data_IF_334464974431
#
_entry.id   IF_334464974431
#
_cell.length_a   1.000
_cell.length_b   1.000
_cell.length_c   1.000
_cell.angle_alpha   90.00
_cell.angle_beta   90.00
_cell.angle_gamma   90.00
#
_symmetry.space_group_name_H-M   'P 1'
#
loop_
_entity.id
_entity.type
_entity.pdbx_description
1 polymer ?
#
# COMPACT_ATOMS: atom_id res chain seq x y z
N UNK A 1 -7.64 -30.41 8.14
CA UNK A 1 -7.29 -28.88 8.56
C UNK A 1 -7.34 -28.86 10.37
N UNK A 2 -6.76 -27.89 10.94
CA UNK A 2 -6.77 -28.11 12.13
C UNK A 2 -7.11 -26.71 12.53
N UNK A 3 -7.84 -27.40 14.19
CA UNK A 3 -8.34 -26.04 14.88
C UNK A 3 -7.70 -24.82 14.63
N UNK A 4 -6.34 -25.20 15.15
CA UNK A 4 -5.69 -23.29 14.75
C UNK A 4 -6.08 -22.63 13.79
N UNK A 5 -6.60 -23.16 12.26
CA UNK A 5 -7.05 -22.44 11.09
C UNK A 5 -8.45 -21.41 11.40
N UNK A 6 -9.04 -22.00 12.40
CA UNK A 6 -10.39 -21.39 12.21
C UNK A 6 -10.24 -20.30 13.41
N UNK A 7 -9.21 -20.43 14.68
CA UNK A 7 -9.12 -19.36 15.18
C UNK A 7 -8.81 -18.09 14.55
N UNK A 8 -7.47 -18.46 13.89
CA UNK A 8 -6.97 -17.15 13.43
C UNK A 8 -7.86 -16.49 12.40
N UNK A 9 -8.38 -17.17 11.48
CA UNK A 9 -9.84 -16.28 10.93
C UNK A 9 -10.52 -15.66 11.75
N UNK A 10 -10.99 -16.50 13.19
CA UNK A 10 -12.32 -15.60 13.71
C UNK A 10 -11.55 -14.17 14.73
N UNK A 11 -10.27 -14.80 14.63
CA UNK A 11 -9.43 -13.38 15.58
C UNK A 11 -8.58 -12.22 14.33
N UNK A 12 -9.36 -12.71 13.38
CA UNK A 12 -9.10 -11.49 11.86
C UNK A 12 -6.92 -11.63 11.78
N UNK A 13 -6.72 -12.78 12.25
CA UNK A 13 -4.87 -12.73 11.94
C UNK A 13 -4.51 -13.50 10.89
N UNK A 14 -4.82 -13.15 9.85
CA UNK A 14 -4.61 -13.84 8.80
C UNK A 14 -3.36 -13.18 8.24
N UNK A 15 -2.45 -13.92 7.76
CA UNK A 15 -0.87 -13.08 7.70
C UNK A 15 -0.90 -12.22 6.17
N UNK A 16 -1.95 -12.62 6.17
CA UNK A 16 -2.08 -11.97 4.42
C UNK A 16 -3.10 -10.38 4.59
N UNK A 17 -3.28 -10.23 5.58
CA UNK A 17 -3.88 -8.97 6.07
C UNK A 17 -3.38 -7.63 5.95
N UNK A 18 -2.11 -7.67 6.16
CA UNK A 18 -1.00 -6.63 5.66
C UNK A 18 -1.44 -6.32 4.08
N UNK A 19 -2.14 -7.01 2.95
CA UNK A 19 -2.26 -6.39 1.75
C UNK A 19 -3.41 -6.88 1.00
N UNK A 20 -4.64 -6.22 1.98
CA UNK A 20 -5.78 -6.23 1.34
C UNK A 20 -5.36 -4.94 1.08
N UNK A 21 -6.06 -4.26 -0.53
CA UNK A 21 -5.90 -3.24 -1.15
C UNK A 21 -7.76 -2.46 -0.62
N UNK A 22 -7.61 -1.66 -0.88
CA UNK A 22 -8.29 -0.39 0.17
C UNK A 22 -9.36 -0.35 -1.26
N UNK A 23 -11.08 -0.60 -0.35
CA UNK A 23 -12.15 -0.59 -1.42
C UNK A 23 -12.01 1.03 -2.00
N UNK A 24 -13.15 1.39 -2.68
CA UNK A 24 -13.00 2.58 -3.55
C UNK A 24 -13.64 3.83 -2.67
N UNK A 25 -14.63 2.73 -2.02
CA UNK A 25 -15.45 3.62 -0.86
C UNK A 25 -14.74 4.13 0.47
N UNK A 26 -13.90 3.55 0.88
CA UNK A 26 -12.84 3.72 2.38
C UNK A 26 -12.12 4.64 1.60
N UNK A 27 -11.36 4.44 0.26
CA UNK A 27 -10.49 5.60 0.09
C UNK A 27 -11.17 7.15 -0.75
N UNK A 28 -12.48 7.13 -0.55
CA UNK A 28 -13.45 8.30 -0.74
C UNK A 28 -13.77 8.64 0.44
N UNK A 29 -14.33 7.78 1.64
CA UNK A 29 -14.17 8.19 2.65
C UNK A 29 -13.45 9.10 3.57
N UNK A 30 -12.28 8.74 3.43
CA UNK A 30 -10.48 8.77 3.72
C UNK A 30 -10.57 10.50 3.14
N UNK A 31 -11.08 10.50 2.19
CA UNK A 31 -10.32 11.89 1.10
C UNK A 31 -9.75 11.96 0.68
N UNK A 32 -9.15 10.74 -0.24
CA UNK A 32 -7.78 10.27 -0.61
C UNK A 32 -7.63 11.53 -2.10
N UNK A 33 -6.70 12.63 -1.83
CA UNK A 33 -6.09 13.02 -3.39
C UNK A 33 -6.28 12.08 -4.43
N UNK A 34 -6.44 11.58 -5.89
CA UNK A 34 -6.89 10.97 -6.60
C UNK A 34 -5.20 10.00 -7.15
N UNK A 35 -3.80 11.09 -6.59
CA UNK A 35 -2.74 10.80 -7.03
C UNK A 35 -2.36 9.64 -5.87
N UNK A 36 -2.97 9.07 -4.94
CA UNK A 36 -2.83 8.53 -3.53
C UNK A 36 -3.69 7.64 -3.55
N UNK A 37 -4.62 7.05 -4.58
CA UNK A 37 -5.44 6.14 -4.72
C UNK A 37 -4.97 4.90 -5.37
N UNK A 38 -3.78 4.21 -4.71
CA UNK A 38 -3.08 3.52 -5.57
C UNK A 38 -3.31 1.80 -4.75
N UNK A 39 -2.51 1.02 -4.93
CA UNK A 39 -2.31 -0.08 -4.64
C UNK A 39 -1.67 -0.20 -2.66
N UNK A 40 -1.07 0.32 -2.75
CA UNK A 40 -0.74 1.46 -1.22
C UNK A 40 -1.94 2.11 -0.31
N UNK A 41 -3.02 2.23 -1.34
CA UNK A 41 -3.49 3.25 -0.35
C UNK A 41 -4.45 3.00 1.55
N UNK A 42 -4.17 1.09 1.00
CA UNK A 42 -4.83 0.55 2.79
C UNK A 42 -3.91 1.18 3.53
N UNK A 43 -2.51 1.24 3.50
CA UNK A 43 -1.35 1.94 4.59
C UNK A 43 -1.11 3.28 4.39
N UNK A 44 -2.34 3.79 3.64
CA UNK A 44 -1.85 5.24 3.94
C UNK A 44 -3.41 6.08 5.32
N UNK A 45 -4.29 5.42 4.72
CA UNK A 45 -5.66 5.72 5.66
C UNK A 45 -5.19 5.54 7.36
N UNK A 46 -4.44 4.41 7.20
CA UNK A 46 -4.47 4.46 9.14
C UNK A 46 -2.96 5.67 9.35
N UNK A 47 -2.21 6.13 8.39
CA UNK A 47 -0.59 6.41 8.61
C UNK A 47 -1.69 7.91 8.71
N UNK A 48 -2.39 8.55 7.83
CA UNK A 48 -3.04 9.90 7.95
C UNK A 48 -3.84 10.29 9.37
N UNK A 49 -4.65 9.03 9.83
CA UNK A 49 -5.33 8.94 11.32
C UNK A 49 -4.47 9.28 12.11
N UNK A 50 -2.69 8.13 12.44
CA UNK A 50 -2.17 8.44 13.48
C UNK A 50 -1.25 10.42 13.16
N UNK A 51 -0.92 10.50 12.28
CA UNK A 51 -0.65 11.82 11.65
C UNK A 51 -1.51 13.13 12.67
N UNK A 52 -2.91 13.35 12.67
CA UNK A 52 -4.24 13.67 12.97
C UNK A 52 -3.58 13.52 14.64
N UNK A 53 -3.81 12.29 14.89
CA UNK A 53 -3.85 11.97 16.27
C UNK A 53 -2.86 12.51 17.40
N UNK A 54 -1.89 12.62 16.52
CA UNK A 54 -0.50 12.63 17.06
C UNK A 54 0.06 13.93 16.45
N UNK A 55 -1.04 14.95 16.22
CA UNK A 55 -0.25 16.13 15.54
C UNK A 55 0.71 16.52 14.93
N UNK A 56 0.63 15.65 13.71
CA UNK A 56 2.34 15.22 12.93
C UNK A 56 3.59 15.18 13.76
N UNK A 57 3.52 15.32 14.88
CA UNK A 57 5.09 15.17 15.79
C UNK A 57 5.53 14.07 14.32
N UNK A 58 7.22 14.69 14.46
CA UNK A 58 7.98 13.67 13.26
C UNK A 58 8.65 12.35 13.96
N UNK A 59 8.41 11.77 15.29
CA UNK A 59 9.37 10.82 15.60
C UNK A 59 7.77 10.08 16.09
N UNK A 60 6.90 9.95 15.64
CA UNK A 60 5.41 9.49 15.92
C UNK A 60 5.02 9.16 14.82
N UNK A 61 4.49 7.74 14.32
CA UNK A 61 4.26 6.73 13.60
C UNK A 61 5.02 6.46 12.32
N UNK A 62 6.26 6.21 12.80
CA UNK A 62 7.18 5.77 11.99
C UNK A 62 7.33 4.79 11.30
N UNK A 63 6.46 3.51 12.27
CA UNK A 63 6.43 2.23 11.15
C UNK A 63 5.50 2.54 10.18
N UNK A 64 4.39 2.55 10.62
CA UNK A 64 3.03 2.99 9.77
C UNK A 64 3.80 3.97 7.81
N UNK A 65 4.08 4.88 8.57
CA UNK A 65 5.27 5.56 7.65
C UNK A 65 6.03 4.80 6.51
N UNK A 66 6.97 4.38 7.69
CA UNK A 66 8.09 3.34 6.64
C UNK A 66 7.63 2.22 5.86
N UNK A 67 6.38 1.45 6.57
CA UNK A 67 5.23 0.42 5.42
C UNK A 67 5.24 1.05 4.92
N UNK A 68 4.22 2.18 4.59
CA UNK A 68 3.73 3.13 3.12
C UNK A 68 4.87 3.09 2.24
N UNK A 69 6.15 3.76 3.01
CA UNK A 69 7.12 3.62 2.03
C UNK A 69 7.93 2.99 0.89
N UNK A 70 7.72 1.71 1.68
CA UNK A 70 8.46 0.77 1.07
C UNK A 70 7.20 -0.38 0.58
N UNK A 71 6.17 0.29 0.46
CA UNK A 71 4.95 -0.14 -0.71
C UNK A 71 5.28 0.29 -1.74
N UNK A 72 5.59 1.64 -1.35
CA UNK A 72 5.75 2.17 -2.88
C UNK A 72 7.21 2.33 -3.60
N UNK A 73 8.01 1.89 -2.76
CA UNK A 73 9.18 1.42 -3.57
C UNK A 73 9.38 0.31 -4.37
N UNK A 74 8.21 -0.86 -3.84
CA UNK A 74 8.01 -2.30 -4.29
C UNK A 74 7.29 -1.79 -5.61
N UNK A 75 5.81 -1.26 -5.45
CA UNK A 75 4.98 -0.73 -6.46
C UNK A 75 5.77 0.29 -7.80
N UNK A 76 6.74 0.76 -7.11
CA UNK A 76 7.93 1.88 -8.51
C UNK A 76 8.80 0.69 -9.25
N UNK A 77 8.76 -0.28 -8.35
CA UNK A 77 9.88 -1.54 -8.80
C UNK A 77 9.19 -2.08 -9.96
N UNK A 78 7.76 -2.48 -9.76
CA UNK A 78 7.13 -3.14 -10.60
C UNK A 78 6.44 -2.49 -12.04
N UNK A 79 6.57 -0.77 -11.57
CA UNK A 79 6.73 0.01 -12.85
C UNK A 79 7.58 0.09 -13.57
N UNK A 80 8.75 0.14 -12.91
CA UNK A 80 10.08 -0.03 -13.68
C UNK A 80 10.20 -0.91 -14.56
N UNK A 81 10.11 -2.50 -14.40
CA UNK A 81 10.03 -3.64 -14.90
C UNK A 81 9.27 -3.69 -16.18
N UNK A 82 7.99 -2.88 -15.37
CA UNK A 82 7.17 -3.14 -17.13
C UNK A 82 7.90 -2.10 -17.85
N UNK A 83 7.97 -1.13 -17.63
CA UNK A 83 9.03 -0.37 -18.42
C UNK A 83 9.88 -0.61 -19.32
N UNK A 84 10.35 -1.47 -18.69
CA UNK A 84 11.69 -2.30 -19.19
C UNK A 84 11.25 -3.73 -20.41
N UNK A 85 10.42 -4.19 -20.41
CA UNK A 85 9.51 -4.70 -20.65
C UNK A 85 9.07 -4.05 -21.87
N UNK A 86 8.39 -3.25 -21.83
CA UNK A 86 8.43 -2.41 -23.21
C UNK A 86 8.88 -1.77 -24.05
N UNK A 87 10.72 -1.33 -23.31
CA UNK A 87 11.76 -1.24 -24.54
C UNK A 87 12.19 -1.96 -25.11
N UNK A 88 12.18 -3.43 -24.14
CA UNK A 88 12.48 -4.48 -25.25
C UNK A 88 11.89 -4.86 -25.92
N UNK A 89 10.76 -4.71 -26.06
CA UNK A 89 9.32 -5.06 -26.89
C UNK A 89 9.86 -3.97 -28.18
N UNK A 90 9.89 -2.51 -28.00
CA UNK A 90 10.19 -1.28 -28.29
C UNK A 90 11.58 -1.52 -29.61
N UNK A 91 12.34 -2.46 -29.20
CA UNK A 91 13.75 -2.87 -29.65
C UNK A 91 15.01 -1.52 -29.13
N UNK A 92 14.72 -1.34 -28.08
CA UNK A 92 15.70 -0.69 -26.96
C UNK A 92 14.92 1.20 -27.41
N UNK A 93 14.13 1.69 -28.16
CA UNK A 93 13.83 2.80 -28.36
C UNK A 93 12.86 3.48 -27.55
N UNK A 94 13.98 4.51 -26.18
CA UNK A 94 12.98 5.52 -25.71
C UNK A 94 11.85 5.85 -26.42
N UNK A 95 10.31 6.22 -25.68
CA UNK A 95 9.02 6.48 -25.88
C UNK A 95 9.28 7.77 -26.52
N UNK A 96 10.39 8.71 -26.19
CA UNK A 96 10.09 10.16 -26.21
C UNK A 96 10.64 11.01 -27.38
#
# INVERSE_FOLDING_TARGET
MTAISSLKSAVGLTSDDASKPATREAMSEAKLPIQYRDSCANLLIPLNRCRFETYYLPWKCETERHSYEKCQYVEFKKRVAKMDELRKAKGGKRSN
#
